data_IF_421824681979
#
_entry.id   IF_421824681979
#
_cell.length_a   1.000
_cell.length_b   1.000
_cell.length_c   1.000
_cell.angle_alpha   90.00
_cell.angle_beta   90.00
_cell.angle_gamma   90.00
#
_symmetry.space_group_name_H-M   'P 1'
#
loop_
_entity.id
_entity.type
_entity.pdbx_description
1 polymer ?
#
# COMPACT_ATOMS: atom_id res chain seq x y z
N UNK A 1 29.15 -6.41 5.45
CA UNK A 1 29.00 -6.83 4.55
C UNK A 1 27.77 -8.34 4.40
N UNK A 2 28.32 -9.01 5.75
CA UNK A 2 27.90 -10.40 5.50
C UNK A 2 26.55 -10.32 6.36
N UNK A 3 25.96 -9.06 7.07
CA UNK A 3 24.43 -9.28 7.47
C UNK A 3 23.63 -8.71 6.81
N UNK A 4 24.49 -8.06 5.47
CA UNK A 4 23.65 -7.80 3.99
C UNK A 4 23.47 -8.90 3.47
N UNK A 5 24.40 -9.44 3.26
CA UNK A 5 24.16 -10.70 2.05
C UNK A 5 23.09 -11.48 2.46
N UNK A 6 23.11 -11.91 4.17
CA UNK A 6 22.34 -12.45 4.29
C UNK A 6 20.30 -11.95 4.63
N UNK A 7 20.50 -10.83 4.60
CA UNK A 7 19.39 -10.05 4.30
C UNK A 7 18.67 -10.10 3.00
N UNK A 8 19.81 -9.74 1.76
CA UNK A 8 19.48 -10.24 0.37
C UNK A 8 19.20 -11.84 -0.05
N UNK A 9 19.44 -12.63 0.18
CA UNK A 9 19.08 -13.86 0.49
C UNK A 9 17.59 -14.62 0.91
N UNK A 10 17.20 -13.56 2.43
CA UNK A 10 16.35 -13.98 2.61
C UNK A 10 14.66 -13.28 2.10
N UNK A 11 15.28 -11.37 1.63
CA UNK A 11 14.74 -11.24 0.69
C UNK A 11 14.32 -11.72 -1.13
N UNK A 12 15.33 -12.56 -1.10
CA UNK A 12 14.76 -13.67 -2.26
C UNK A 12 15.83 -12.81 -3.38
N UNK A 13 16.74 -12.05 -3.05
CA UNK A 13 17.60 -10.82 -4.09
C UNK A 13 18.33 -12.18 -5.08
N UNK A 14 18.74 -11.79 -6.02
CA UNK A 14 19.52 -13.01 -7.35
C UNK A 14 20.78 -12.67 -6.75
N UNK A 15 21.48 -13.66 -5.86
CA UNK A 15 22.36 -13.59 -5.57
C UNK A 15 23.53 -13.91 -6.48
N UNK A 16 23.46 -14.71 -7.48
CA UNK A 16 24.36 -14.61 -8.67
C UNK A 16 24.82 -13.12 -9.38
N UNK A 17 23.77 -12.15 -9.35
CA UNK A 17 24.37 -10.80 -9.91
C UNK A 17 25.67 -10.38 -8.76
N UNK A 18 26.72 -9.84 -9.68
CA UNK A 18 27.70 -8.80 -9.24
C UNK A 18 27.58 -7.16 -8.02
N UNK A 19 26.28 -7.21 -8.66
CA UNK A 19 25.88 -5.72 -8.25
C UNK A 19 24.85 -5.79 -6.82
N UNK A 20 24.49 -7.28 -6.55
CA UNK A 20 24.18 -7.59 -5.18
C UNK A 20 25.14 -8.22 -4.51
N UNK A 21 26.01 -8.72 -4.64
CA UNK A 21 27.66 -9.49 -4.18
C UNK A 21 28.02 -8.39 -3.43
N UNK A 22 28.13 -7.20 -4.82
CA UNK A 22 29.22 -6.26 -4.12
C UNK A 22 29.03 -4.72 -4.81
N UNK A 23 28.25 -4.49 -4.02
CA UNK A 23 27.17 -3.36 -4.20
C UNK A 23 28.35 -1.72 -4.06
N UNK A 24 28.01 -1.30 -5.02
CA UNK A 24 28.71 0.03 -4.88
C UNK A 24 28.42 0.99 -3.52
N UNK A 25 27.41 0.98 -3.07
CA UNK A 25 27.25 1.68 -1.88
C UNK A 25 26.29 0.18 -0.86
N UNK A 26 26.81 0.23 -0.26
CA UNK A 26 26.96 -0.87 0.65
C UNK A 26 25.15 -0.42 1.71
N UNK A 27 25.46 1.05 1.88
CA UNK A 27 24.41 1.77 2.95
C UNK A 27 22.81 1.71 2.44
N UNK A 28 22.53 1.88 1.21
CA UNK A 28 21.71 2.18 0.03
C UNK A 28 21.26 0.79 -0.22
N UNK A 29 22.62 -0.23 -0.63
CA UNK A 29 22.26 -1.67 -0.78
C UNK A 29 21.24 -2.61 0.58
N UNK A 30 21.92 -2.40 1.62
CA UNK A 30 21.46 -2.78 3.12
C UNK A 30 19.89 -2.46 3.23
N UNK A 31 19.95 -1.18 2.99
CA UNK A 31 18.77 -0.49 3.03
C UNK A 31 17.45 -1.01 2.30
N UNK A 32 17.81 -0.96 0.98
CA UNK A 32 16.99 -1.51 0.33
C UNK A 32 16.55 -3.86 0.57
N UNK A 33 17.71 -4.35 1.04
CA UNK A 33 17.55 -5.31 1.10
C UNK A 33 16.59 -5.57 2.62
N UNK A 34 17.16 -4.52 3.47
CA UNK A 34 16.27 -4.74 4.73
C UNK A 34 14.78 -4.37 3.97
N UNK A 35 14.31 -3.31 3.43
CA UNK A 35 12.73 -3.35 2.89
C UNK A 35 12.50 -4.69 2.12
N UNK A 36 12.36 -4.81 1.26
CA UNK A 36 12.63 -6.05 0.13
C UNK A 36 12.74 -7.53 1.38
N UNK A 37 13.01 -7.84 2.88
CA UNK A 37 12.74 -8.47 3.73
C UNK A 37 11.13 -8.52 4.76
N UNK A 38 11.44 -6.93 4.92
CA UNK A 38 10.16 -6.31 5.37
C UNK A 38 8.87 -7.08 4.42
N UNK A 39 8.99 -6.77 3.28
CA UNK A 39 8.42 -6.87 2.36
C UNK A 39 7.48 -8.10 2.55
N UNK A 40 8.96 -9.09 1.68
CA UNK A 40 7.91 -10.81 2.12
C UNK A 40 7.61 -11.38 3.19
N UNK A 41 7.91 -10.84 4.59
CA UNK A 41 7.57 -10.81 5.94
C UNK A 41 6.30 -10.42 6.15
N UNK A 42 6.01 -9.15 5.63
CA UNK A 42 4.33 -8.56 5.54
C UNK A 42 3.33 -9.66 4.74
N UNK A 43 3.82 -10.00 3.80
CA UNK A 43 3.10 -10.87 2.98
C UNK A 43 2.76 -12.42 3.21
N UNK A 44 3.85 -13.39 4.29
CA UNK A 44 3.99 -13.89 5.37
C UNK A 44 3.29 -13.82 6.25
N UNK A 45 2.51 -12.74 6.92
CA UNK A 45 1.93 -12.48 8.21
C UNK A 45 0.66 -12.99 8.33
N UNK A 46 -0.03 -13.45 9.80
CA UNK A 46 -1.01 -13.78 10.00
C UNK A 46 -2.27 -13.46 9.19
N UNK A 47 -2.05 -12.21 8.71
CA UNK A 47 -3.29 -11.49 8.21
C UNK A 47 -3.06 -11.28 6.60
N UNK A 48 -2.06 -11.32 6.01
CA UNK A 48 -1.84 -11.01 4.59
C UNK A 48 -2.87 -11.99 3.97
N UNK A 49 -3.72 -13.45 4.24
CA UNK A 49 -5.08 -13.75 3.90
C UNK A 49 -5.57 -12.74 3.29
N UNK A 50 -6.35 -12.59 5.06
CA UNK A 50 -7.39 -11.79 5.50
C UNK A 50 -7.35 -10.45 4.08
N UNK A 51 -5.73 -9.51 4.14
CA UNK A 51 -6.04 -8.39 3.53
C UNK A 51 -6.39 -8.67 2.23
N UNK A 52 -5.55 -9.83 1.33
CA UNK A 52 -6.38 -10.07 -0.18
C UNK A 52 -7.71 -10.01 0.11
N UNK A 53 -8.36 -10.92 0.59
CA UNK A 53 -9.12 -11.23 0.14
C UNK A 53 -9.80 -9.93 0.52
N UNK A 54 -10.24 -8.94 1.17
CA UNK A 54 -10.63 -7.63 1.94
C UNK A 54 -10.65 -6.70 0.72
N UNK A 55 -8.94 -7.02 0.00
CA UNK A 55 -8.78 -6.22 -1.31
C UNK A 55 -9.56 -7.06 -2.11
N UNK A 56 -9.50 -7.99 -2.61
CA UNK A 56 -10.39 -8.27 -3.79
C UNK A 56 -11.80 -7.77 -3.97
N UNK A 57 -12.48 -7.53 -2.76
CA UNK A 57 -14.01 -7.46 -2.46
C UNK A 57 -13.94 -5.86 -2.70
N UNK A 58 -13.31 -5.11 -2.31
CA UNK A 58 -13.10 -3.62 -2.46
C UNK A 58 -12.22 -3.14 -3.84
N UNK A 59 -12.45 -4.22 -4.21
CA UNK A 59 -11.89 -3.66 -5.90
C UNK A 59 -12.21 -3.00 -6.66
N UNK A 60 -13.64 -2.93 -6.69
CA UNK A 60 -14.56 -2.21 -7.39
C UNK A 60 -14.94 -0.60 -6.62
N UNK A 61 -13.96 0.00 -5.82
CA UNK A 61 -13.35 0.88 -5.62
C UNK A 61 -12.46 1.66 -6.53
N UNK A 62 -11.50 0.93 -7.60
CA UNK A 62 -10.82 1.63 -8.32
C UNK A 62 -11.67 2.42 -9.36
N UNK A 63 -11.01 3.44 -10.11
CA UNK A 63 -11.42 4.56 -10.74
C UNK A 63 -10.35 5.58 -11.48
N UNK A 64 -10.73 6.04 -12.16
CA UNK A 64 -10.09 7.21 -12.58
C UNK A 64 -10.45 8.08 -13.52
N UNK A 65 -9.97 9.69 -13.09
CA UNK A 65 -10.52 10.63 -13.64
C UNK A 65 -9.12 11.73 -13.69
N UNK A 66 -9.63 12.67 -14.75
CA UNK A 66 -8.19 13.42 -15.12
C UNK A 66 -6.93 13.21 -15.23
N UNK A 67 -6.78 11.95 -15.38
CA UNK A 67 -4.81 11.71 -15.39
C UNK A 67 -4.72 11.48 -13.91
N UNK A 68 -6.00 10.95 -12.74
CA UNK A 68 -5.37 10.64 -11.53
C UNK A 68 -6.46 9.14 -11.28
N UNK A 69 -5.62 8.20 -11.04
CA UNK A 69 -6.17 6.91 -10.77
C UNK A 69 -6.15 6.86 -9.03
N UNK A 70 -7.11 6.09 -8.72
CA UNK A 70 -6.86 5.46 -6.97
C UNK A 70 -7.49 3.85 -7.36
N UNK A 71 -6.58 2.81 -6.57
CA UNK A 71 -7.09 1.47 -6.63
C UNK A 71 -6.68 1.07 -5.07
N UNK A 72 -7.40 0.15 -4.71
CA UNK A 72 -7.13 -0.67 -3.37
C UNK A 72 -5.49 -1.32 -3.51
N UNK A 73 -4.98 -1.32 -2.25
CA UNK A 73 -3.95 -1.83 -2.17
C UNK A 73 -3.92 -3.70 -1.91
N UNK A 74 -3.15 -4.09 -2.43
CA UNK A 74 -3.50 -5.65 -3.16
C UNK A 74 -2.71 -6.56 -2.08
N UNK A 75 -1.80 -6.49 -1.53
CA UNK A 75 -0.59 -7.03 -0.59
C UNK A 75 -0.31 -6.30 0.43
N UNK A 76 0.10 -6.89 1.67
CA UNK A 76 0.40 -6.05 2.75
C UNK A 76 1.99 -5.47 2.21
N UNK A 77 2.78 -6.07 1.54
CA UNK A 77 4.03 -5.83 0.71
C UNK A 77 4.11 -4.47 0.17
N UNK A 78 2.71 -4.02 -0.03
CA UNK A 78 2.57 -2.84 -0.85
C UNK A 78 2.29 -1.59 -0.11
N UNK A 79 1.50 -2.13 1.32
CA UNK A 79 1.91 -1.05 2.74
C UNK A 79 3.27 -1.01 3.05
N UNK A 80 4.48 -1.99 3.02
CA UNK A 80 5.33 -1.86 3.72
C UNK A 80 6.31 -0.94 2.34
N UNK A 81 6.31 -0.87 0.66
CA UNK A 81 6.78 -0.26 0.16
C UNK A 81 6.63 1.59 -0.05
N UNK A 82 5.11 1.62 -0.02
CA UNK A 82 4.35 2.56 -0.10
C UNK A 82 4.82 3.64 1.59
N UNK A 83 4.84 2.82 2.69
CA UNK A 83 5.23 3.67 3.73
C UNK A 83 6.71 4.49 3.59
N UNK A 84 7.89 3.28 3.23
CA UNK A 84 9.22 3.76 3.11
C UNK A 84 9.02 4.87 2.13
N UNK A 85 8.60 4.70 0.81
CA UNK A 85 8.81 5.79 -0.39
C UNK A 85 8.27 7.34 -0.09
N UNK A 86 6.90 6.90 0.60
CA UNK A 86 6.42 8.44 1.17
C UNK A 86 6.69 8.65 2.63
N UNK A 87 7.56 7.76 3.51
CA UNK A 87 7.96 8.15 4.83
C UNK A 87 6.79 8.52 5.63
N UNK A 88 5.78 7.50 5.61
CA UNK A 88 5.22 7.26 6.86
C UNK A 88 4.30 5.97 7.11
N UNK A 89 3.95 5.94 8.11
CA UNK A 89 3.83 4.44 9.00
C UNK A 89 2.84 3.84 8.46
N UNK A 90 2.19 3.79 7.61
CA UNK A 90 1.32 2.68 6.78
C UNK A 90 1.64 1.57 6.52
N UNK A 91 2.68 0.99 6.60
CA UNK A 91 3.52 -0.36 6.75
C UNK A 91 2.90 -1.13 7.55
N UNK A 92 2.60 -0.52 8.73
CA UNK A 92 1.86 -1.53 10.27
C UNK A 92 0.10 -1.67 9.49
N UNK A 93 -0.30 -1.37 8.78
CA UNK A 93 -1.76 -1.20 8.50
C UNK A 93 -2.06 -2.42 8.01
N UNK A 94 -1.67 -3.53 7.88
CA UNK A 94 -2.32 -4.80 7.52
C UNK A 94 -3.42 -5.11 8.08
N UNK A 95 -3.35 -5.54 9.43
CA UNK A 95 -4.19 -5.88 10.02
C UNK A 95 -5.76 -5.05 9.80
N UNK A 96 -5.43 -3.69 10.03
CA UNK A 96 -6.38 -3.01 9.92
C UNK A 96 -6.94 -3.14 8.48
N UNK A 97 -6.61 -3.05 7.54
CA UNK A 97 -6.74 -3.27 6.47
C UNK A 97 -7.94 -4.46 5.98
N UNK A 98 -7.15 -5.65 7.02
CA UNK A 98 -7.84 -7.06 6.42
C UNK A 98 -9.19 -6.82 7.37
N UNK A 99 -9.30 -5.58 8.73
CA UNK A 99 -10.41 -5.49 9.73
C UNK A 99 -11.40 -4.59 8.86
N UNK A 100 -11.18 -3.83 7.74
CA UNK A 100 -12.40 -3.45 6.66
C UNK A 100 -11.68 -1.54 6.72
N UNK A 101 -10.64 -1.35 7.59
CA UNK A 101 -10.13 0.10 6.99
C UNK A 101 -9.06 0.33 6.58
N UNK A 102 -9.48 0.18 4.79
CA UNK A 102 -8.97 -0.32 3.92
C UNK A 102 -7.60 0.97 3.46
N UNK A 103 -6.59 0.21 2.86
CA UNK A 103 -6.14 1.17 2.17
C UNK A 103 -5.72 1.41 0.62
N UNK A 104 -5.97 2.76 0.26
CA UNK A 104 -6.16 2.97 -1.76
C UNK A 104 -4.90 3.82 -1.49
N UNK A 105 -4.29 3.60 -2.90
CA UNK A 105 -3.09 4.61 -3.61
C UNK A 105 -3.61 5.23 -4.72
N UNK A 106 -3.59 6.98 -4.47
CA UNK A 106 -3.98 7.75 -5.36
C UNK A 106 -2.31 7.83 -6.22
N UNK A 107 -2.72 7.66 -7.63
CA UNK A 107 -1.60 7.95 -8.31
C UNK A 107 -1.72 8.92 -9.41
N UNK A 108 -0.88 9.16 -10.06
CA UNK A 108 -1.10 9.76 -11.69
C UNK A 108 -1.23 8.37 -12.56
N UNK A 109 -2.18 8.49 -13.61
CA UNK A 109 -2.39 7.74 -14.54
C UNK A 109 -1.46 6.88 -15.29
N UNK A 110 -0.86 8.11 -15.62
CA UNK A 110 0.76 7.74 -16.50
C UNK A 110 1.67 7.34 -15.68
N UNK A 111 2.05 7.38 -14.69
CA UNK A 111 3.32 6.44 -13.55
C UNK A 111 2.15 5.72 -12.06
N UNK A 112 0.94 5.06 -12.42
CA UNK A 112 0.58 4.14 -11.41
C UNK A 112 1.62 3.30 -10.56
N UNK A 113 2.53 3.23 -10.62
CA UNK A 113 3.31 2.26 -10.32
C UNK A 113 4.27 3.18 -9.09
N UNK A 114 4.01 4.68 -8.93
CA UNK A 114 4.72 5.63 -8.32
C UNK A 114 4.19 6.09 -7.34
N UNK A 115 4.47 6.35 -5.93
CA UNK A 115 3.57 6.95 -5.16
C UNK A 115 3.39 7.92 -4.96
N UNK A 116 2.48 8.81 -4.68
CA UNK A 116 2.22 9.47 -5.02
C UNK A 116 0.94 10.22 -3.41
N UNK A 117 0.01 9.65 -3.30
CA UNK A 117 -0.92 9.65 -1.71
C UNK A 117 -1.76 8.39 -1.41
N UNK A 118 -1.76 8.00 -0.16
CA UNK A 118 -2.46 7.04 0.03
C UNK A 118 -3.73 7.61 1.21
N UNK A 119 -4.58 7.04 0.52
CA UNK A 119 -6.18 7.29 1.56
C UNK A 119 -6.26 5.98 2.27
N UNK A 120 -6.67 5.79 3.40
CA UNK A 120 -7.41 5.85 4.03
C UNK A 120 -8.57 5.48 4.40
N UNK A 121 -10.10 4.40 4.41
CA UNK A 121 -11.78 4.67 4.50
C UNK A 121 -11.75 3.70 5.83
N UNK A 122 -12.34 3.63 6.07
CA UNK A 122 -14.09 2.72 6.45
C UNK A 122 -14.76 2.10 5.60
N UNK A 123 -14.40 1.02 5.51
CA UNK A 123 -15.66 0.29 4.18
C UNK A 123 -16.86 0.51 5.01
N UNK A 124 -17.39 0.44 6.15
CA UNK A 124 -18.76 0.46 7.07
C UNK A 124 -19.34 1.53 7.09
N UNK A 125 -18.29 2.96 7.65
CA UNK A 125 -18.53 4.04 7.41
C UNK A 125 -18.58 4.90 6.15
N UNK A 126 -17.92 4.28 5.46
CA UNK A 126 -17.52 5.12 4.07
C UNK A 126 -16.76 6.63 4.44
N UNK A 127 -16.15 6.33 5.72
CA UNK A 127 -15.60 7.74 6.48
C UNK A 127 -14.03 7.66 5.53
N UNK A 128 -13.62 8.82 5.41
CA UNK A 128 -11.97 9.02 5.14
C UNK A 128 -11.64 9.15 6.41
N UNK A 129 -10.77 8.32 6.72
CA UNK A 129 -9.86 8.19 8.30
C UNK A 129 -8.53 9.13 7.69
N UNK A 130 -7.56 8.66 6.82
CA UNK A 130 -6.42 9.79 6.12
C UNK A 130 -6.24 9.96 4.95
N UNK A 131 -5.65 10.94 4.56
CA UNK A 131 -5.05 11.13 3.36
C UNK A 131 -3.98 11.72 3.25
N UNK A 132 -2.73 11.03 2.96
CA UNK A 132 -1.21 12.00 3.48
C UNK A 132 -0.71 11.43 1.57
N UNK A 133 0.19 12.37 1.93
CA UNK A 133 1.55 12.24 0.65
C UNK A 133 2.23 12.29 1.52
N UNK A 134 3.64 12.66 0.96
CA UNK A 134 5.01 12.74 1.53
C UNK A 134 5.19 13.28 2.93
N UNK A 135 5.64 12.13 3.68
CA UNK A 135 6.24 12.47 5.08
C UNK A 135 5.52 12.53 6.06
N UNK A 136 3.62 11.91 6.08
CA UNK A 136 2.40 12.74 6.84
C UNK A 136 2.85 14.35 7.13
N UNK A 137 3.58 14.93 6.70
CA UNK A 137 2.87 16.16 6.23
C UNK A 137 3.37 17.10 7.26
N UNK A 138 4.32 16.75 7.95
CA UNK A 138 5.01 17.73 9.28
C UNK A 138 6.69 18.43 8.76
N UNK A 139 6.47 19.01 7.82
CA UNK A 139 7.93 19.77 7.74
C UNK A 139 7.92 21.09 8.50
N UNK A 140 8.80 21.83 8.92
CA UNK A 140 9.49 22.42 10.41
C UNK A 140 7.90 22.71 10.96
N UNK A 141 7.15 21.74 11.86
CA UNK A 141 6.24 22.14 12.44
C UNK A 141 4.86 22.15 11.91
N UNK A 142 4.48 22.71 10.89
CA UNK A 142 3.33 22.62 10.19
C UNK A 142 2.70 21.86 9.21
N UNK A 143 1.68 21.45 9.10
CA UNK A 143 1.01 19.98 8.21
C UNK A 143 1.51 20.62 6.63
N UNK A 144 1.98 19.80 5.54
CA UNK A 144 1.81 20.44 4.14
C UNK A 144 0.36 20.22 3.80
N UNK A 145 0.58 21.14 2.56
CA UNK A 145 -0.93 21.45 2.36
C UNK A 145 -1.41 20.38 1.01
N UNK A 146 -2.17 19.36 1.28
CA UNK A 146 -2.68 18.75 0.20
C UNK A 146 -2.60 18.79 -1.10
N UNK A 147 -2.32 18.29 -2.16
CA UNK A 147 -2.55 19.03 -3.40
C UNK A 147 -4.23 18.88 -3.77
N UNK A 148 -4.35 20.48 -4.26
CA UNK A 148 -5.78 20.89 -4.27
C UNK A 148 -6.43 20.01 -5.49
N UNK A 149 -5.42 19.40 -6.22
CA UNK A 149 -6.55 18.15 -7.43
C UNK A 149 -6.58 16.85 -7.23
N UNK A 150 -5.94 16.39 -6.27
CA UNK A 150 -6.08 15.66 -5.54
C UNK A 150 -7.29 15.22 -3.96
N UNK A 151 -7.39 16.80 -3.70
CA UNK A 151 -8.47 16.62 -2.83
C UNK A 151 -10.05 16.86 -3.56
N UNK A 152 -10.17 17.65 -4.86
CA UNK A 152 -11.16 17.67 -5.75
C UNK A 152 -11.58 15.99 -6.42
N UNK A 153 -10.70 15.24 -6.71
CA UNK A 153 -10.24 14.09 -6.95
C UNK A 153 -11.09 13.11 -6.02
N UNK A 154 -10.79 13.20 -5.15
CA UNK A 154 -11.12 12.54 -4.11
C UNK A 154 -12.82 12.65 -3.53
N UNK A 155 -12.88 13.87 -3.76
CA UNK A 155 -14.15 14.35 -3.54
C UNK A 155 -15.15 13.75 -4.54
N UNK A 156 -15.00 13.52 -5.57
CA UNK A 156 -15.59 13.48 -7.03
C UNK A 156 -15.49 12.00 -6.78
N UNK A 157 -14.04 11.21 -6.51
CA UNK A 157 -14.27 9.51 -5.95
C UNK A 157 -15.52 9.68 -5.75
N UNK A 158 -15.46 10.13 -3.62
CA UNK A 158 -16.46 9.58 -3.19
C UNK A 158 -17.90 9.81 -3.85
N UNK A 159 -18.24 10.44 -4.42
CA UNK A 159 -19.45 10.93 -4.85
C UNK A 159 -19.79 9.76 -5.85
N UNK A 160 -19.22 9.81 -6.66
CA UNK A 160 -19.23 8.74 -8.02
C UNK A 160 -19.06 7.70 -7.88
N UNK A 161 -18.34 7.00 -6.93
CA UNK A 161 -17.71 5.51 -6.55
C UNK A 161 -17.90 4.93 -5.23
N UNK A 162 -17.39 6.04 -3.75
CA UNK A 162 -17.34 5.15 -2.57
C UNK A 162 -19.29 5.37 -2.24
N UNK A 163 -19.87 6.22 -2.30
CA UNK A 163 -21.09 6.53 -2.19
C UNK A 163 -21.99 5.42 -2.30
N UNK A 164 -22.25 5.13 -3.67
CA UNK A 164 -23.01 3.92 -4.38
C UNK A 164 -22.36 2.75 -4.19
N UNK A 165 -21.02 2.55 -3.85
CA UNK A 165 -20.42 1.11 -3.42
C UNK A 165 -20.95 0.45 -2.30
N UNK A 166 -20.99 -0.76 -2.33
CA UNK A 166 -21.59 -1.78 -1.32
C UNK A 166 -20.13 -2.39 -1.22
N UNK A 167 -20.09 -2.98 -0.19
CA UNK A 167 -19.12 -3.71 0.45
C UNK A 167 -19.44 -5.82 0.23
N UNK A 168 -19.05 -5.91 -0.81
CA UNK A 168 -19.55 -7.50 -1.71
C UNK A 168 -19.55 -8.22 -0.28
N UNK A 169 -20.45 -9.13 -0.15
CA UNK A 169 -20.14 -10.22 1.03
C UNK A 169 -19.66 -11.49 0.24
N UNK A 170 -18.71 -12.15 1.52
CA UNK A 170 -18.22 -12.97 1.44
C UNK A 170 -18.15 -14.00 0.76
N UNK A 171 -17.59 -14.20 -0.25
CA UNK A 171 -17.72 -15.67 -0.74
C UNK A 171 -18.45 -16.94 0.24
N UNK A 172 -19.28 -17.75 0.03
CA UNK A 172 -19.79 -18.84 0.93
C UNK A 172 -18.31 -19.94 0.72
N UNK A 173 -18.04 -20.16 2.32
CA UNK A 173 -17.19 -21.49 2.13
C UNK A 173 -18.28 -22.65 1.49
N UNK A 174 -17.30 -22.94 0.22
CA UNK A 174 -18.14 -24.30 -0.06
C UNK A 174 -17.77 -25.57 0.71
N UNK A 175 -18.80 -26.15 1.47
CA UNK A 175 -18.99 -26.80 2.22
C UNK A 175 -17.89 -28.00 1.53
N UNK A 176 -17.06 -28.57 1.98
CA UNK A 176 -16.48 -30.13 1.14
C UNK A 176 -17.67 -31.04 1.37
N UNK A 177 -18.62 -31.59 0.71
CA UNK A 177 -19.07 -32.81 0.61
C UNK A 177 -18.10 -33.88 1.00
N UNK A 178 -18.64 -34.12 2.06
CA UNK A 178 -17.78 -35.48 2.43
C UNK A 178 -18.19 -36.86 1.54
#
# INVERSE_FOLDING_TARGET
>A
LMDYLRMAERAGMDMSQDAVRWPKDLRAAHDRALAAELAVMADNNEYAASFREMSKRCAGLAWEKDGICIRVAERPSELVQEGNVLHHCVGGYSQSHAQGKIILFIRHSRRPDRSWYTLNIDTRTKKVIQLHGYGNEWANGKALKINKKVLAFVDDWRREVLDKWMLPQKPKKKEKAG
#
